data_IF_906683858278
#
_entry.id   IF_906683858278
#
_cell.length_a   1.000
_cell.length_b   1.000
_cell.length_c   1.000
_cell.angle_alpha   90.00
_cell.angle_beta   90.00
_cell.angle_gamma   90.00
#
_symmetry.space_group_name_H-M   'P 1'
#
loop_
_entity.id
_entity.type
_entity.pdbx_description
1 polymer ?
#
# COMPACT_ATOMS: atom_id res chain seq x y z
N UNK A 1 6.95 -37.76 23.20
CA UNK A 1 8.07 -37.40 22.59
C UNK A 1 7.89 -36.09 21.86
N UNK A 2 8.41 -34.80 22.57
CA UNK A 2 7.87 -33.48 22.77
C UNK A 2 7.38 -33.08 21.13
N UNK A 3 6.00 -32.76 21.21
CA UNK A 3 5.89 -31.59 19.98
C UNK A 3 6.44 -30.22 20.59
N UNK A 4 7.14 -29.99 19.36
CA UNK A 4 7.60 -28.82 19.45
C UNK A 4 6.17 -27.22 19.63
N UNK A 5 5.56 -27.31 20.35
CA UNK A 5 4.54 -26.25 20.91
C UNK A 5 5.56 -24.76 21.01
N UNK A 6 6.00 -24.30 19.76
CA UNK A 6 6.53 -23.31 19.39
C UNK A 6 5.55 -22.31 20.06
N UNK A 7 5.25 -21.38 20.80
CA UNK A 7 4.96 -20.72 21.64
C UNK A 7 4.48 -19.41 19.64
N UNK A 8 3.35 -19.26 19.35
CA UNK A 8 2.85 -18.10 18.34
C UNK A 8 2.73 -16.86 19.20
N UNK A 9 4.00 -16.27 19.30
CA UNK A 9 3.79 -15.16 19.61
C UNK A 9 2.93 -14.32 19.00
N UNK A 10 2.10 -14.00 18.82
CA UNK A 10 1.38 -13.21 18.13
C UNK A 10 2.39 -11.79 17.79
N UNK A 11 2.37 -11.79 16.65
CA UNK A 11 3.16 -10.77 15.95
C UNK A 11 2.00 -9.45 15.84
N UNK A 12 2.74 -8.59 16.60
CA UNK A 12 2.02 -6.73 16.30
C UNK A 12 2.47 -5.82 15.33
N UNK A 13 1.61 -5.64 14.36
CA UNK A 13 1.48 -4.64 13.45
C UNK A 13 0.65 -3.16 13.99
N UNK A 14 1.71 -2.07 13.89
CA UNK A 14 1.13 -0.84 14.66
C UNK A 14 -0.05 -1.02 15.46
N UNK A 15 0.23 -1.63 16.85
CA UNK A 15 -0.48 -1.48 17.66
C UNK A 15 -1.93 -3.13 17.57
N UNK A 16 -1.74 -3.75 16.44
CA UNK A 16 -2.92 -4.72 16.17
C UNK A 16 -2.47 -5.92 16.32
N UNK A 17 -3.07 -7.28 16.53
CA UNK A 17 -2.84 -8.42 16.42
C UNK A 17 -3.03 -8.93 15.43
N UNK A 18 -1.67 -9.38 14.22
CA UNK A 18 -1.53 -9.97 12.91
C UNK A 18 -3.07 -11.34 12.96
N UNK A 19 -3.95 -11.20 12.21
CA UNK A 19 -4.68 -11.86 12.17
C UNK A 19 -4.18 -13.07 11.39
N UNK A 20 -4.22 -14.47 11.57
CA UNK A 20 -3.91 -15.26 11.24
C UNK A 20 -4.01 -15.68 9.47
N UNK A 21 -5.00 -15.46 9.17
CA UNK A 21 -5.94 -14.87 8.28
C UNK A 21 -4.83 -14.51 6.79
N UNK A 22 -3.85 -13.73 7.34
CA UNK A 22 -3.17 -12.87 6.61
C UNK A 22 -2.50 -13.40 6.13
N UNK A 23 -1.89 -13.67 4.69
CA UNK A 23 -0.81 -14.90 4.17
C UNK A 23 -0.02 -14.09 2.82
N UNK A 24 0.75 -14.47 2.62
CA UNK A 24 1.24 -14.25 0.74
C UNK A 24 0.61 -14.58 -0.30
N UNK A 25 -0.19 -15.09 -0.66
CA UNK A 25 -1.28 -15.47 -0.98
C UNK A 25 -2.24 -14.84 -1.68
N UNK A 26 -2.98 -14.00 0.07
CA UNK A 26 -3.86 -12.91 -0.16
C UNK A 26 -2.90 -11.57 -0.63
N UNK A 27 -1.86 -11.33 -0.14
CA UNK A 27 -1.17 -10.06 -0.39
C UNK A 27 -0.75 -9.83 -1.94
N UNK A 28 -0.43 -11.58 -2.52
CA UNK A 28 -0.71 -11.41 -3.73
C UNK A 28 -1.74 -11.12 -4.39
N UNK A 29 -3.02 -11.65 -4.67
CA UNK A 29 -4.14 -11.05 -4.59
C UNK A 29 -4.55 -10.12 -4.28
N UNK A 30 -4.65 -9.08 -3.09
CA UNK A 30 -4.60 -7.90 -3.28
C UNK A 30 -3.88 -6.86 -3.68
N UNK A 31 -2.56 -6.96 -4.19
CA UNK A 31 -1.65 -6.46 -5.37
C UNK A 31 -2.08 -6.60 -6.29
N UNK A 32 -1.90 -7.99 -7.28
CA UNK A 32 -2.93 -8.13 -8.32
C UNK A 32 -3.90 -7.23 -8.85
N UNK A 33 -4.93 -7.45 -7.83
CA UNK A 33 -6.51 -7.04 -7.96
C UNK A 33 -6.32 -5.58 -8.23
N UNK A 34 -5.48 -4.70 -6.80
CA UNK A 34 -5.13 -3.19 -7.17
C UNK A 34 -4.48 -3.04 -8.17
N UNK A 35 -3.70 -3.87 -8.84
CA UNK A 35 -2.71 -3.09 -9.81
C UNK A 35 -3.75 -2.88 -11.09
N UNK A 36 -4.61 -4.31 -11.45
CA UNK A 36 -5.51 -4.31 -12.75
C UNK A 36 -7.06 -2.96 -12.21
N UNK A 37 -7.48 -2.86 -11.19
CA UNK A 37 -8.26 -1.61 -11.14
C UNK A 37 -7.49 0.12 -11.69
N UNK A 38 -6.01 0.11 -11.00
CA UNK A 38 -5.10 1.08 -11.06
C UNK A 38 -4.96 1.03 -12.97
N UNK A 39 -4.68 0.36 -13.80
CA UNK A 39 -4.15 0.12 -15.15
C UNK A 39 -5.74 0.40 -16.28
N UNK A 40 -7.18 0.22 -15.30
CA UNK A 40 -7.94 1.24 -16.22
C UNK A 40 -8.58 2.29 -15.65
N UNK A 41 -7.56 2.63 -14.40
CA UNK A 41 -8.13 3.86 -13.89
C UNK A 41 -7.93 5.28 -14.98
N UNK A 42 -8.65 5.86 -14.99
CA UNK A 42 -8.74 7.45 -16.16
C UNK A 42 -7.34 8.25 -15.30
N UNK A 43 -7.19 8.08 -14.10
CA UNK A 43 -6.66 9.33 -13.38
C UNK A 43 -5.24 9.06 -12.92
N UNK A 44 -5.39 7.59 -12.64
CA UNK A 44 -3.84 6.53 -12.19
C UNK A 44 -3.33 6.06 -13.22
N UNK A 45 -4.22 5.71 -14.56
CA UNK A 45 -3.48 4.51 -15.16
C UNK A 45 -2.32 5.60 -16.27
N UNK A 46 -2.65 6.48 -16.44
CA UNK A 46 -2.01 7.34 -17.28
C UNK A 46 0.06 7.36 -16.22
N UNK A 47 -0.18 7.38 -15.36
CA UNK A 47 1.07 7.69 -14.78
C UNK A 47 1.71 6.89 -14.40
N UNK A 48 1.03 5.32 -14.40
CA UNK A 48 1.90 4.08 -13.97
C UNK A 48 2.38 3.69 -15.86
N UNK A 49 1.57 3.80 -16.89
CA UNK A 49 1.74 3.33 -18.35
C UNK A 49 2.80 4.76 -18.42
N UNK A 50 3.36 5.86 -17.99
CA UNK A 50 4.12 6.60 -18.22
C UNK A 50 5.88 5.80 -17.90
N UNK A 51 5.60 4.99 -16.81
CA UNK A 51 6.57 4.99 -15.72
C UNK A 51 7.65 3.50 -15.97
N UNK A 52 6.41 2.58 -16.41
CA UNK A 52 6.04 1.04 -16.44
C UNK A 52 6.22 0.19 -17.59
N UNK A 53 6.99 0.34 -18.53
CA UNK A 53 6.94 -0.72 -19.59
C UNK A 53 6.12 -2.24 -19.59
N UNK A 54 5.45 -2.00 -20.90
CA UNK A 54 4.45 -3.30 -20.78
C UNK A 54 5.26 -4.83 -20.39
N UNK A 55 6.07 -4.71 -20.38
CA UNK A 55 7.44 -6.20 -20.07
C UNK A 55 7.65 -6.07 -18.81
N UNK A 56 7.38 -4.97 -17.85
CA UNK A 56 7.77 -4.76 -16.33
C UNK A 56 7.11 -4.45 -15.86
N UNK A 57 6.09 -4.99 -15.74
CA UNK A 57 4.91 -5.15 -15.23
C UNK A 57 4.85 -6.61 -14.18
N UNK A 58 5.14 -7.54 -14.42
CA UNK A 58 5.57 -8.84 -13.70
C UNK A 58 6.73 -8.52 -12.60
N UNK A 59 7.54 -7.60 -12.89
CA UNK A 59 8.79 -7.26 -12.30
C UNK A 59 8.08 -5.82 -10.80
N UNK A 60 7.23 -5.07 -11.09
CA UNK A 60 6.72 -4.23 -10.77
C UNK A 60 5.68 -5.32 -9.90
N UNK A 61 4.97 -5.78 -9.89
CA UNK A 61 4.18 -6.47 -9.12
C UNK A 61 4.69 -7.25 -8.53
N UNK A 62 5.76 -8.30 -8.31
CA UNK A 62 6.77 -8.82 -7.54
C UNK A 62 6.98 -7.85 -6.35
N UNK A 63 7.60 -6.95 -6.41
CA UNK A 63 8.34 -5.67 -6.03
C UNK A 63 6.89 -5.24 -4.78
N UNK A 64 6.05 -4.94 -5.54
CA UNK A 64 4.57 -5.15 -4.68
C UNK A 64 4.07 -5.83 -3.83
N UNK A 65 3.93 -6.97 -3.76
CA UNK A 65 4.06 -7.76 -2.88
C UNK A 65 4.88 -7.76 -1.92
N UNK A 66 6.33 -7.69 -2.32
CA UNK A 66 7.53 -7.45 -1.04
C UNK A 66 7.28 -6.63 -0.87
N UNK A 67 7.04 -5.65 -1.16
CA UNK A 67 6.41 -4.61 0.12
C UNK A 67 5.67 -4.83 0.81
N UNK A 68 4.08 -4.95 0.16
CA UNK A 68 3.40 -5.30 1.24
C UNK A 68 3.68 -6.50 2.41
N UNK A 69 4.30 -7.22 1.87
CA UNK A 69 5.20 -8.31 2.69
C UNK A 69 5.84 -8.19 4.07
N UNK A 70 6.65 -6.85 3.50
CA UNK A 70 7.70 -6.32 4.29
C UNK A 70 6.34 -5.47 5.68
N UNK A 71 5.52 -5.16 5.13
CA UNK A 71 5.20 -3.74 5.60
C UNK A 71 4.03 -4.73 6.69
N UNK A 72 3.01 -5.78 6.10
CA UNK A 72 2.56 -6.25 7.19
C UNK A 72 2.80 -7.59 7.81
N UNK A 73 3.47 -8.51 6.91
CA UNK A 73 3.89 -9.75 8.06
C UNK A 73 5.69 -9.53 8.11
N UNK A 74 6.33 -8.63 8.21
CA UNK A 74 7.50 -7.77 8.82
C UNK A 74 7.94 -8.91 8.34
N UNK A 75 8.38 -9.68 7.14
CA UNK A 75 9.41 -9.89 6.13
C UNK A 75 10.43 -8.73 5.88
N UNK A 76 11.41 -9.15 5.18
CA UNK A 76 12.64 -8.46 4.86
C UNK A 76 12.99 -8.54 3.40
N UNK A 77 11.95 -8.81 2.89
CA UNK A 77 12.22 -8.71 1.42
C UNK A 77 11.68 -7.85 0.92
N UNK A 78 11.51 -6.57 0.99
CA UNK A 78 11.85 -5.60 0.39
C UNK A 78 12.68 -4.71 0.78
N UNK A 79 13.66 -4.89 -0.11
CA UNK A 79 14.89 -3.70 0.40
C UNK A 79 14.70 -1.87 -0.37
N UNK A 80 13.63 -1.08 -1.22
CA UNK A 80 13.28 -0.37 -1.94
C UNK A 80 13.07 0.34 -0.98
N UNK A 81 13.59 1.65 -1.69
CA UNK A 81 12.95 3.49 -1.22
C UNK A 81 11.85 3.41 -1.80
N UNK A 82 10.72 3.84 -0.78
CA UNK A 82 9.37 3.10 -1.84
C UNK A 82 9.07 5.22 -1.88
N UNK A 83 9.57 5.72 -1.52
CA UNK A 83 9.27 7.65 -1.38
C UNK A 83 10.04 8.20 -2.50
N UNK A 84 11.23 8.00 -3.02
CA UNK A 84 12.08 8.81 -4.04
C UNK A 84 11.46 8.99 -5.33
N UNK A 85 10.61 7.06 -5.78
CA UNK A 85 9.82 7.53 -6.84
C UNK A 85 8.51 8.59 -7.02
N UNK A 86 7.90 8.51 -5.70
CA UNK A 86 7.10 9.04 -6.44
C UNK A 86 7.11 10.74 -5.83
N UNK A 87 8.46 11.37 -5.04
CA UNK A 87 8.60 12.26 -5.21
C UNK A 87 9.06 12.80 -6.69
N UNK A 88 9.38 12.14 -7.45
CA UNK A 88 9.77 11.83 -9.04
C UNK A 88 8.41 11.86 -10.10
N UNK A 89 7.21 12.02 -9.52
CA UNK A 89 6.10 12.58 -10.09
C UNK A 89 5.70 13.88 -10.07
N UNK A 90 5.93 14.49 -11.32
CA UNK A 90 5.08 16.08 -11.81
C UNK A 90 3.66 15.64 -11.57
N UNK A 91 3.04 16.75 -10.66
CA UNK A 91 1.62 16.52 -10.58
C UNK A 91 1.42 16.07 -9.65
N UNK A 92 2.01 15.04 -8.69
CA UNK A 92 1.54 14.28 -8.02
C UNK A 92 0.51 14.99 -6.80
N UNK A 93 -0.83 14.79 -6.15
CA UNK A 93 -1.25 16.00 -5.27
C UNK A 93 -2.15 15.11 -4.84
N UNK A 94 -3.34 15.46 -3.95
CA UNK A 94 -3.99 14.91 -2.92
C UNK A 94 -5.39 14.40 -3.97
N UNK A 95 -5.58 14.69 -5.30
CA UNK A 95 -6.64 14.08 -6.18
C UNK A 95 -6.54 12.69 -6.50
N UNK A 96 -5.16 12.27 -6.76
CA UNK A 96 -4.13 11.03 -7.20
C UNK A 96 -4.50 10.30 -5.51
N UNK A 97 -3.98 10.41 -4.61
CA UNK A 97 -3.84 9.42 -3.16
C UNK A 97 -5.02 9.66 -3.04
N UNK A 98 -5.81 10.62 -2.99
CA UNK A 98 -7.44 10.14 -2.92
C UNK A 98 -8.05 8.56 -3.67
N UNK A 99 -7.41 8.77 -4.64
CA UNK A 99 -8.20 8.06 -5.97
C UNK A 99 -7.59 6.77 -5.76
N UNK A 100 -6.64 6.41 -5.14
CA UNK A 100 -5.46 5.11 -5.04
C UNK A 100 -6.58 4.92 -3.80
N UNK A 101 -6.55 5.33 -2.88
CA UNK A 101 -6.59 5.28 -1.65
C UNK A 101 -8.18 4.52 -1.71
N UNK A 102 -9.04 4.92 -2.88
CA UNK A 102 -10.44 4.82 -3.08
C UNK A 102 -10.74 3.04 -3.83
N UNK A 103 -9.79 3.57 -4.64
CA UNK A 103 -9.33 2.19 -5.54
C UNK A 103 -9.08 0.38 -4.60
N UNK A 104 -7.88 1.24 -3.61
CA UNK A 104 -7.19 0.30 -3.03
C UNK A 104 -8.22 -0.66 -1.52
N UNK A 105 -9.29 0.59 -1.23
CA UNK A 105 -10.25 0.23 0.11
C UNK A 105 -10.86 -0.74 -1.02
N UNK A 106 -11.46 -0.48 -1.83
CA UNK A 106 -12.62 -1.43 -2.87
C UNK A 106 -12.21 -2.50 -2.76
N UNK A 107 -10.81 -2.88 -3.36
CA UNK A 107 -9.85 -4.11 -3.04
C UNK A 107 -9.89 -4.78 -2.16
N UNK A 108 -9.45 -4.31 -1.17
CA UNK A 108 -9.11 -4.82 0.22
C UNK A 108 -10.34 -5.31 0.50
N UNK A 109 -11.66 -4.45 0.43
CA UNK A 109 -13.23 -5.09 1.23
C UNK A 109 -13.76 -5.87 -0.05
N UNK A 110 -13.48 -6.32 -0.79
CA UNK A 110 -13.66 -7.46 -1.71
C UNK A 110 -12.67 -8.85 -1.79
N UNK A 111 -11.33 -8.24 -1.46
CA UNK A 111 -10.59 -9.80 -1.10
C UNK A 111 -10.10 -10.20 0.17
N UNK A 112 -10.21 -9.17 1.31
CA UNK A 112 -9.84 -9.67 2.46
C UNK A 112 -11.06 -9.15 3.66
N UNK A 113 -10.96 -10.52 4.55
CA UNK A 113 -12.06 -10.46 5.89
C UNK A 113 -11.81 -9.02 6.14
N UNK A 114 -12.79 -8.43 7.50
CA UNK A 114 -13.02 -6.69 7.78
C UNK A 114 -11.78 -6.74 8.47
N UNK A 115 -11.44 -7.49 9.31
CA UNK A 115 -9.90 -7.29 10.07
C UNK A 115 -8.67 -7.31 9.46
N UNK A 116 -8.39 -7.98 8.55
CA UNK A 116 -7.03 -7.82 7.17
C UNK A 116 -7.45 -6.55 6.34
N UNK A 117 -8.39 -6.30 6.09
CA UNK A 117 -8.92 -5.05 5.39
C UNK A 117 -8.33 -4.14 5.97
N UNK A 118 -9.29 -3.56 7.19
CA UNK A 118 -8.83 -2.37 8.42
C UNK A 118 -6.76 -2.50 8.46
N UNK A 119 -6.40 -3.58 8.77
CA UNK A 119 -5.01 -3.68 8.24
C UNK A 119 -4.03 -3.11 7.52
N UNK A 120 -4.47 -3.25 6.17
CA UNK A 120 -4.24 -2.77 4.68
C UNK A 120 -4.62 -1.28 4.78
N UNK A 121 -5.65 -1.01 5.11
CA UNK A 121 -6.13 0.75 4.96
C UNK A 121 -5.51 1.65 6.19
N UNK A 122 -5.47 0.74 7.45
CA UNK A 122 -4.39 1.97 8.51
C UNK A 122 -3.13 2.44 8.03
N UNK A 123 -2.81 1.19 7.26
CA UNK A 123 -1.18 1.05 6.83
C UNK A 123 -1.15 1.91 5.42
N UNK A 124 -1.62 1.56 4.65
CA UNK A 124 -2.18 2.68 3.63
C UNK A 124 -2.42 4.18 3.63
N UNK A 125 -2.77 4.59 4.57
CA UNK A 125 -3.57 5.91 4.81
C UNK A 125 -2.30 6.56 5.78
N UNK A 126 -1.52 6.01 6.48
CA UNK A 126 -0.35 6.61 7.36
C UNK A 126 1.00 7.07 5.92
N UNK A 127 1.06 5.97 5.07
CA UNK A 127 1.79 6.24 3.64
C UNK A 127 1.53 6.97 3.23
N UNK A 128 0.66 7.05 3.12
CA UNK A 128 0.17 7.95 2.48
C UNK A 128 0.18 9.75 2.48
N UNK A 129 -0.54 9.69 3.73
CA UNK A 129 -0.02 10.76 4.45
C UNK A 129 1.64 10.99 5.10
N UNK A 130 2.14 10.28 4.95
CA UNK A 130 3.35 10.72 4.74
C UNK A 130 3.95 11.34 4.03
N UNK A 131 3.84 10.49 2.82
CA UNK A 131 4.33 10.70 1.53
C UNK A 131 4.19 12.33 0.84
N UNK A 132 2.17 12.76 0.75
CA UNK A 132 2.12 14.11 1.13
C UNK A 132 2.85 15.29 1.31
N UNK A 133 2.87 14.77 2.60
CA UNK A 133 3.93 15.78 3.26
C UNK A 133 5.58 15.62 2.94
N UNK A 134 5.91 14.85 2.69
CA UNK A 134 7.21 14.85 1.86
C UNK A 134 7.51 15.57 0.44
N UNK A 135 5.91 15.12 -0.12
CA UNK A 135 6.14 15.90 -1.64
C UNK A 135 5.81 17.61 -1.18
N UNK A 136 5.06 17.91 -0.22
CA UNK A 136 4.50 19.42 -0.39
C UNK A 136 6.19 19.70 0.15
N UNK A 137 6.95 19.15 1.22
CA UNK A 137 8.20 19.66 1.30
C UNK A 137 9.07 19.72 0.32
N UNK A 138 9.20 18.98 -0.60
CA UNK A 138 10.44 19.20 -1.75
C UNK A 138 9.92 20.06 -2.37
N UNK A 139 8.64 20.59 -2.63
CA UNK A 139 8.47 21.52 -4.07
C UNK A 139 8.51 23.04 -2.74
N UNK A 140 9.22 23.01 -1.68
CA UNK A 140 8.63 24.29 -0.96
C UNK A 140 7.52 24.69 -0.99
N UNK A 141 6.58 23.79 -0.40
CA UNK A 141 5.27 23.97 -0.30
C UNK A 141 5.05 24.35 1.27
N UNK A 142 4.02 25.30 1.83
CA UNK A 142 3.69 24.50 3.60
C UNK A 142 2.93 23.57 3.99
N UNK A 143 3.46 22.73 4.57
CA UNK A 143 2.86 21.44 5.35
C UNK A 143 2.11 21.82 6.47
N UNK A 144 1.68 23.12 6.57
CA UNK A 144 0.84 23.73 7.64
C UNK A 144 -0.90 23.13 6.48
N UNK A 145 -1.09 22.54 7.50
CA UNK A 145 -2.93 22.52 6.44
C UNK A 145 -3.25 21.03 5.28
N UNK A 146 -2.00 20.32 5.73
CA UNK A 146 -2.21 18.84 4.93
C UNK A 146 -2.20 17.92 6.02
N UNK A 147 -3.71 18.04 6.17
CA UNK A 147 -4.57 16.88 6.72
C UNK A 147 -4.30 15.23 6.24
N UNK A 148 -4.19 14.25 7.55
CA UNK A 148 -4.44 12.97 7.20
C UNK A 148 -5.88 12.84 5.84
N UNK A 149 -5.84 12.15 5.37
CA UNK A 149 -7.09 11.08 4.84
C UNK A 149 -7.73 10.44 5.31
N UNK A 150 -8.67 10.75 5.72
CA UNK A 150 -9.86 9.44 7.14
C UNK A 150 -10.59 8.43 5.93
N UNK A 151 -10.72 7.07 6.42
CA UNK A 151 -11.24 6.02 5.30
C UNK A 151 -13.14 6.53 5.07
N UNK A 152 -12.93 7.40 6.12
CA UNK A 152 -15.04 7.69 5.60
C UNK A 152 -15.19 8.88 4.95
N UNK A 153 -13.89 9.27 4.50
CA UNK A 153 -14.12 10.52 3.15
C UNK A 153 -13.88 9.90 2.16
N UNK A 154 -13.65 8.85 1.82
CA UNK A 154 -13.00 8.39 0.68
C UNK A 154 -14.32 7.23 0.17
#
# INVERSE_FOLDING_TARGET
MNEDSRSRRTVVVDGIPLPDMLDEAMIRSVVHGFYDEIRRDNLLGPIFQDRIEPDEWPRHLAKMCDFWSSTLLRTHRYEGRPLPPHLAIVGLGEAHFRRWLKLFRATVRRICPPEVANLFMDRALRIAHSFRLAAAFSRGETTIGIDPIVERDL
#
